data_IF_905819666107
#
_entry.id   IF_905819666107
#
_cell.length_a   1.000
_cell.length_b   1.000
_cell.length_c   1.000
_cell.angle_alpha   90.00
_cell.angle_beta   90.00
_cell.angle_gamma   90.00
#
_symmetry.space_group_name_H-M   'P 1'
#
loop_
_entity.id
_entity.type
_entity.pdbx_description
1 polymer ?
#
# COMPACT_ATOMS: atom_id res chain seq x y z
N UNK A 1 -27.13 -12.26 10.62
CA UNK A 1 -26.35 -11.44 10.84
C UNK A 1 -25.10 -12.00 10.87
N UNK A 2 -24.21 -12.70 11.62
CA UNK A 2 -23.50 -13.91 11.48
C UNK A 2 -23.32 -14.62 10.53
N UNK A 3 -24.00 -15.34 9.53
CA UNK A 3 -23.59 -15.93 7.98
C UNK A 3 -23.36 -14.55 7.34
N UNK A 4 -24.09 -13.34 7.40
CA UNK A 4 -23.14 -12.42 6.05
C UNK A 4 -21.82 -11.86 6.44
N UNK A 5 -21.39 -11.80 8.16
CA UNK A 5 -20.38 -11.05 8.67
C UNK A 5 -19.20 -12.56 8.28
N UNK A 6 -19.67 -13.36 8.26
CA UNK A 6 -18.54 -14.95 7.78
C UNK A 6 -18.62 -14.92 6.35
N UNK A 7 -19.12 -14.89 5.78
CA UNK A 7 -18.74 -14.35 4.14
C UNK A 7 -18.64 -13.30 3.90
N UNK A 8 -18.21 -12.10 4.38
CA UNK A 8 -17.49 -11.02 4.02
C UNK A 8 -15.99 -11.74 4.28
N UNK A 9 -15.86 -11.91 5.83
CA UNK A 9 -14.70 -12.60 6.04
C UNK A 9 -13.65 -13.26 5.40
N UNK A 10 -14.79 -14.64 5.21
CA UNK A 10 -14.19 -15.59 3.73
C UNK A 10 -13.78 -14.77 2.64
N UNK A 11 -14.24 -14.17 1.86
CA UNK A 11 -14.22 -13.05 0.63
C UNK A 11 -12.87 -12.23 0.53
N UNK A 12 -12.77 -11.55 2.10
CA UNK A 12 -11.55 -10.62 2.26
C UNK A 12 -10.46 -11.73 3.11
N UNK A 13 -10.54 -13.20 2.99
CA UNK A 13 -9.65 -13.77 3.12
C UNK A 13 -8.44 -14.09 2.03
N UNK A 14 -9.82 -14.23 0.92
CA UNK A 14 -9.55 -14.77 -0.44
C UNK A 14 -8.71 -13.78 -0.93
N UNK A 15 -9.46 -12.71 -1.00
CA UNK A 15 -8.23 -11.60 -1.78
C UNK A 15 -6.84 -11.40 -0.99
N UNK A 16 -7.04 -11.35 0.39
CA UNK A 16 -5.39 -11.28 0.85
C UNK A 16 -4.59 -12.22 0.30
N UNK A 17 -5.28 -13.78 0.36
CA UNK A 17 -4.35 -14.53 -0.62
C UNK A 17 -4.23 -14.78 -1.93
N UNK A 18 -4.94 -14.23 -2.61
CA UNK A 18 -4.31 -13.72 -3.81
C UNK A 18 -3.27 -12.70 -4.46
N UNK A 19 -4.27 -11.16 -3.02
CA UNK A 19 -2.80 -10.37 -3.58
C UNK A 19 -1.67 -10.83 -2.78
N UNK A 20 -1.17 -11.83 -2.17
CA UNK A 20 -0.02 -12.01 -1.66
C UNK A 20 0.49 -12.92 -2.38
N UNK A 21 -0.15 -14.02 -2.97
CA UNK A 21 0.05 -14.66 -4.26
C UNK A 21 1.49 -13.83 -5.31
N UNK A 22 0.32 -12.64 -6.07
CA UNK A 22 0.94 -11.92 -6.32
C UNK A 22 2.21 -11.32 -6.02
N UNK A 23 1.70 -10.45 -5.16
CA UNK A 23 3.47 -9.72 -4.20
C UNK A 23 4.77 -10.76 -4.39
N UNK A 24 4.22 -12.29 -3.78
CA UNK A 24 5.19 -13.03 -3.50
C UNK A 24 6.19 -13.21 -4.70
N UNK A 25 4.86 -13.66 -6.07
CA UNK A 25 6.08 -13.57 -7.10
C UNK A 25 6.68 -12.80 -7.71
N UNK A 26 6.27 -11.58 -7.41
CA UNK A 26 6.89 -10.05 -7.79
C UNK A 26 8.34 -10.13 -7.21
N UNK A 27 8.46 -10.79 -5.75
CA UNK A 27 9.17 -10.38 -4.51
C UNK A 27 10.41 -11.72 -5.04
N UNK A 28 9.73 -13.04 -5.77
CA UNK A 28 10.88 -13.69 -6.22
C UNK A 28 11.55 -13.45 -7.44
N UNK A 29 10.94 -12.76 -8.26
CA UNK A 29 12.05 -11.77 -9.56
C UNK A 29 12.70 -10.77 -8.97
N UNK A 30 11.77 -10.17 -7.80
CA UNK A 30 12.85 -8.70 -7.87
C UNK A 30 12.84 -8.46 -5.52
N UNK A 31 13.43 -9.22 -5.29
CA UNK A 31 13.25 -9.57 -3.75
C UNK A 31 13.17 -8.10 -2.87
N UNK A 32 13.93 -7.06 -3.26
CA UNK A 32 13.37 -5.40 -2.30
C UNK A 32 12.35 -4.94 -2.80
N UNK A 33 12.03 -5.09 -4.23
CA UNK A 33 11.29 -3.85 -4.89
C UNK A 33 9.66 -5.24 -4.31
N UNK A 34 9.71 -6.12 -4.72
CA UNK A 34 8.85 -7.13 -4.30
C UNK A 34 8.53 -7.11 -2.51
N UNK A 35 9.30 -7.17 -1.77
CA UNK A 35 8.52 -7.10 -0.30
C UNK A 35 7.63 -6.00 0.22
N UNK A 36 8.32 -4.55 -0.59
CA UNK A 36 7.50 -3.39 -0.70
C UNK A 36 6.33 -3.57 -0.96
N UNK A 37 6.20 -4.45 -2.28
CA UNK A 37 4.65 -4.11 -2.73
C UNK A 37 4.00 -5.32 -2.58
N UNK A 38 4.40 -5.92 -1.58
CA UNK A 38 3.79 -6.99 -0.95
C UNK A 38 3.33 -6.46 0.50
N UNK A 39 3.84 -5.63 1.48
CA UNK A 39 3.38 -5.47 2.52
C UNK A 39 1.99 -3.62 1.81
N UNK A 40 2.22 -3.44 0.40
CA UNK A 40 1.39 -2.34 0.04
C UNK A 40 0.31 -2.68 -0.43
N UNK A 41 0.01 -4.09 -1.42
CA UNK A 41 -0.95 -4.99 -1.34
C UNK A 41 -1.58 -4.86 -0.11
N UNK A 42 -1.18 -5.85 0.63
CA UNK A 42 -1.77 -6.05 1.86
C UNK A 42 -2.51 -4.78 2.81
N UNK A 43 -1.80 -4.09 3.20
CA UNK A 43 -2.09 -2.56 3.39
C UNK A 43 -3.24 -1.57 2.95
N UNK A 44 -3.65 -2.46 2.03
CA UNK A 44 -4.54 -1.32 0.63
C UNK A 44 -5.76 -2.03 0.61
N UNK A 45 -5.77 -3.45 0.90
CA UNK A 45 -7.07 -4.57 1.00
C UNK A 45 -7.22 -4.23 2.00
N UNK A 46 -8.39 -3.52 2.31
CA UNK A 46 -9.26 -3.44 3.34
C UNK A 46 -10.54 -4.04 3.71
N UNK A 47 -10.79 -4.33 5.10
CA UNK A 47 -12.20 -5.29 5.23
C UNK A 47 -13.02 -4.33 4.65
N UNK A 48 -13.12 -3.05 4.94
CA UNK A 48 -14.40 -2.30 4.96
C UNK A 48 -14.26 -1.56 3.52
N UNK A 49 -13.32 -1.86 2.31
CA UNK A 49 -13.51 -1.95 0.98
C UNK A 49 -13.46 -0.19 0.45
N UNK A 50 -14.19 0.54 1.04
CA UNK A 50 -14.72 2.29 1.01
C UNK A 50 -13.81 3.09 0.63
N UNK A 51 -12.17 2.53 1.18
CA UNK A 51 -11.25 3.95 1.39
C UNK A 51 -9.93 3.16 0.58
N UNK A 52 -10.26 1.77 0.08
CA UNK A 52 -8.50 1.55 -0.50
C UNK A 52 -7.88 2.52 -1.40
N UNK A 53 -8.45 3.29 -2.34
CA UNK A 53 -8.47 4.35 -2.88
C UNK A 53 -7.58 5.66 -1.95
N UNK A 54 -8.05 5.82 -1.10
CA UNK A 54 -7.55 6.85 -0.29
C UNK A 54 -6.38 6.35 0.18
N UNK A 55 -6.31 5.33 0.89
CA UNK A 55 -5.19 4.86 1.67
C UNK A 55 -4.01 4.09 0.78
N UNK A 56 -4.66 4.21 -0.44
CA UNK A 56 -3.35 3.90 -1.60
C UNK A 56 -2.55 4.85 -1.96
N UNK A 57 -3.25 6.01 -1.97
CA UNK A 57 -2.61 7.70 -2.45
C UNK A 57 -2.38 8.10 -1.08
N UNK A 58 -2.16 7.71 -0.16
CA UNK A 58 -1.77 8.31 1.25
C UNK A 58 -0.15 7.10 1.58
N UNK A 59 -0.34 6.39 0.93
CA UNK A 59 0.68 5.42 1.09
C UNK A 59 1.59 5.77 0.33
N UNK A 60 1.23 5.90 -1.19
CA UNK A 60 2.10 6.73 -2.42
C UNK A 60 2.84 7.97 -1.91
N UNK A 61 1.85 9.03 -1.32
CA UNK A 61 2.65 10.27 -1.21
C UNK A 61 3.53 10.47 0.57
N UNK A 62 2.92 9.48 0.99
CA UNK A 62 3.70 9.47 2.21
C UNK A 62 4.90 8.92 2.16
N UNK A 63 5.17 7.54 1.02
CA UNK A 63 6.35 7.02 0.68
C UNK A 63 7.05 8.03 0.13
N UNK A 64 7.02 9.02 -0.37
CA UNK A 64 7.71 10.12 -1.93
C UNK A 64 8.35 11.13 -0.73
N UNK A 65 7.26 11.41 0.39
CA UNK A 65 7.57 12.64 1.40
C UNK A 65 9.14 11.43 2.30
N UNK A 66 8.75 10.93 2.54
CA UNK A 66 10.01 10.29 3.51
C UNK A 66 11.55 9.67 2.63
N UNK A 67 11.19 9.18 1.18
CA UNK A 67 12.02 9.59 0.13
C UNK A 67 12.94 10.67 0.04
N UNK A 68 12.04 11.41 -0.32
CA UNK A 68 12.61 12.77 -0.65
C UNK A 68 13.38 13.17 0.57
N UNK A 69 12.79 13.06 1.74
CA UNK A 69 13.39 13.74 3.54
C UNK A 69 14.97 13.07 3.26
N UNK A 70 14.69 11.75 3.29
CA UNK A 70 15.77 10.69 3.23
C UNK A 70 16.96 10.91 2.50
N UNK A 71 16.53 11.28 0.77
CA UNK A 71 17.52 11.56 0.19
C UNK A 71 18.19 12.91 0.43
N UNK A 72 17.44 14.08 1.02
CA UNK A 72 18.18 15.48 1.51
C UNK A 72 19.25 15.31 2.49
N UNK A 73 18.45 14.69 3.19
CA UNK A 73 19.22 14.56 4.61
C UNK A 73 20.78 14.19 4.39
N UNK A 74 20.82 12.87 3.43
CA UNK A 74 22.27 12.11 3.11
C UNK A 74 23.09 13.41 2.45
N UNK A 75 22.66 14.24 1.66
CA UNK A 75 23.26 15.50 1.33
C UNK A 75 23.70 16.51 1.59
N UNK A 76 23.08 16.39 3.11
CA UNK A 76 23.63 17.87 3.91
C UNK A 76 24.80 17.13 4.76
N UNK A 77 24.54 16.57 5.61
CA UNK A 77 25.32 16.02 6.27
C UNK A 77 25.50 14.38 6.96
N UNK A 78 27.00 14.05 7.33
CA UNK A 78 27.37 12.56 7.54
C UNK A 78 25.73 11.96 8.70
N UNK A 79 25.16 11.06 8.19
CA UNK A 79 23.92 10.21 9.08
C UNK A 79 24.21 10.00 10.59
N UNK A 80 23.94 10.85 11.30
CA UNK A 80 23.60 10.38 12.83
C UNK A 80 22.61 10.54 13.22
N UNK A 81 22.22 10.52 14.39
CA UNK A 81 20.78 10.36 15.62
C UNK A 81 20.34 11.26 15.37
N UNK A 82 20.71 12.70 15.41
CA UNK A 82 20.31 14.06 15.73
C UNK A 82 19.97 13.86 13.59
N UNK A 83 20.57 14.06 12.88
CA UNK A 83 20.08 13.86 11.14
C UNK A 83 18.77 13.48 10.86
N UNK A 84 18.81 12.01 11.80
CA UNK A 84 17.78 11.13 11.41
C UNK A 84 16.69 11.45 12.51
N UNK A 85 16.51 12.01 13.51
CA UNK A 85 15.48 12.70 14.15
C UNK A 85 14.83 14.13 13.74
N UNK A 86 15.52 14.69 12.81
CA UNK A 86 15.04 15.73 12.10
C UNK A 86 14.65 15.51 10.94
N UNK A 87 15.11 14.46 10.89
CA UNK A 87 14.09 14.03 9.44
C UNK A 87 13.12 13.17 9.46
N UNK A 88 12.99 12.90 10.91
CA UNK A 88 11.62 11.89 11.61
C UNK A 88 10.64 13.65 11.29
N UNK A 89 11.21 14.51 12.37
CA UNK A 89 10.14 15.38 12.46
C UNK A 89 10.00 16.10 10.82
N UNK A 90 11.01 16.33 10.67
CA UNK A 90 10.09 16.97 8.90
C UNK A 90 9.91 16.21 8.54
N UNK A 91 9.51 14.81 8.17
CA UNK A 91 8.51 13.75 7.55
C UNK A 91 7.72 14.22 8.03
N UNK A 92 7.22 14.34 9.22
CA UNK A 92 6.02 14.47 10.28
C UNK A 92 5.31 15.87 9.88
N UNK A 93 6.08 16.75 10.04
CA UNK A 93 5.63 17.86 9.79
C UNK A 93 4.84 18.27 8.34
N UNK A 94 5.69 17.32 6.98
CA UNK A 94 5.30 17.51 5.62
C UNK A 94 4.08 16.64 6.00
N UNK A 95 4.00 15.18 6.32
CA UNK A 95 2.78 14.57 6.27
C UNK A 95 1.43 15.39 6.84
N UNK A 96 1.58 15.95 7.97
CA UNK A 96 0.90 16.66 8.83
C UNK A 96 0.27 18.18 7.44
N UNK A 97 1.24 18.74 6.84
CA UNK A 97 0.84 19.52 6.26
C UNK A 97 0.04 18.89 5.09
N UNK A 98 0.30 17.85 4.76
CA UNK A 98 -0.63 17.04 3.21
C UNK A 98 -1.84 16.21 3.75
N UNK A 99 -2.05 16.59 5.11
CA UNK A 99 -3.06 15.51 5.81
C UNK A 99 -3.09 14.33 5.52
N UNK A 100 -1.63 13.77 5.71
CA UNK A 100 -1.30 12.12 5.46
C UNK A 100 -1.21 11.68 6.81
N UNK A 101 -1.96 11.85 7.81
CA UNK A 101 -1.36 11.23 9.22
C UNK A 101 -1.45 9.75 9.62
N UNK A 102 -2.79 9.50 8.64
CA UNK A 102 -2.83 7.93 8.68
C UNK A 102 -1.17 6.91 7.85
N UNK A 103 -0.64 7.85 7.13
CA UNK A 103 0.28 7.13 6.80
C UNK A 103 1.92 7.46 6.70
N UNK A 104 1.67 8.23 7.98
CA UNK A 104 2.87 9.48 8.25
C UNK A 104 4.30 8.12 9.03
N UNK A 105 3.35 7.32 10.18
CA UNK A 105 4.26 6.31 9.70
C UNK A 105 5.39 5.59 8.81
N UNK A 106 4.59 5.31 7.63
CA UNK A 106 5.38 4.90 6.48
C UNK A 106 6.57 5.89 6.00
N UNK A 107 6.23 6.69 5.88
CA UNK A 107 7.19 8.03 5.73
C UNK A 107 8.40 8.24 6.88
N UNK A 108 8.00 7.86 8.31
CA UNK A 108 9.35 7.52 8.88
C UNK A 108 9.96 6.68 8.79
N UNK A 109 9.41 5.11 8.72
CA UNK A 109 10.30 4.40 7.89
C UNK A 109 10.98 4.55 6.66
N UNK A 110 10.37 5.08 5.84
CA UNK A 110 11.57 5.92 4.45
C UNK A 110 12.00 6.58 4.67
N UNK A 111 12.35 7.22 6.07
CA UNK A 111 13.54 7.55 6.22
C UNK A 111 14.55 6.98 6.78
N UNK A 112 14.08 6.00 8.09
CA UNK A 112 14.82 5.08 8.39
C UNK A 112 15.79 4.33 7.57
N UNK A 113 15.23 3.47 6.47
CA UNK A 113 15.64 2.83 5.26
C UNK A 113 16.70 3.41 4.87
N UNK A 114 16.54 4.77 3.86
CA UNK A 114 17.08 5.37 3.40
C UNK A 114 18.31 5.50 4.34
N UNK A 115 18.15 6.94 5.40
CA UNK A 115 19.64 6.61 6.29
C UNK A 115 20.36 5.94 6.49
N UNK A 116 19.59 4.67 7.00
CA UNK A 116 20.24 3.43 7.40
C UNK A 116 20.66 2.72 6.50
N UNK A 117 20.96 2.95 5.09
CA UNK A 117 21.23 1.73 4.22
C UNK A 117 22.89 1.48 4.62
N UNK A 118 23.13 0.52 3.83
CA UNK A 118 24.32 0.09 3.97
C UNK A 118 25.37 0.40 3.39
N UNK A 119 27.01 1.19 3.26
CA UNK A 119 27.79 1.49 2.40
C UNK A 119 27.80 0.62 1.59
N UNK A 120 27.76 0.85 -0.04
CA UNK A 120 28.25 0.21 -0.85
C UNK A 120 27.16 -0.23 -2.50
N UNK A 121 25.60 0.40 -1.86
CA UNK A 121 24.41 0.44 -2.73
C UNK A 121 24.06 1.72 -3.09
N UNK A 122 23.54 2.17 -4.09
CA UNK A 122 23.17 3.20 -4.69
C UNK A 122 21.98 3.29 -3.64
N UNK A 123 22.30 4.70 -3.48
CA UNK A 123 21.21 5.01 -2.06
C UNK A 123 19.90 5.57 -2.80
N UNK A 124 20.07 5.96 -4.47
CA UNK A 124 18.72 6.26 -5.36
C UNK A 124 18.19 5.11 -5.84
N UNK A 125 19.03 3.64 -6.06
CA UNK A 125 18.11 2.66 -6.18
C UNK A 125 17.23 2.11 -4.63
N UNK A 126 17.76 2.24 -3.90
CA UNK A 126 16.63 1.86 -2.65
C UNK A 126 15.45 2.55 -2.75
N UNK A 127 15.85 4.02 -2.55
CA UNK A 127 14.31 5.03 -2.63
C UNK A 127 13.68 4.85 -3.99
N UNK A 128 14.17 4.44 -4.86
CA UNK A 128 13.21 4.15 -6.38
C UNK A 128 13.09 2.71 -6.43
N UNK A 129 13.56 1.41 -5.77
CA UNK A 129 13.29 0.55 -5.48
C UNK A 129 11.71 0.25 -4.46
N UNK A 130 11.75 1.35 -3.18
CA UNK A 130 10.99 1.19 -2.70
C UNK A 130 9.80 2.31 -2.64
N UNK A 131 9.65 3.18 -3.44
CA UNK A 131 8.70 3.86 -3.87
C UNK A 131 8.29 3.21 -5.19
N UNK A 132 8.73 2.50 -6.22
CA UNK A 132 7.85 1.84 -6.90
C UNK A 132 7.11 0.58 -6.68
N UNK A 133 8.11 0.12 -5.46
CA UNK A 133 7.23 -1.52 -4.72
C UNK A 133 6.18 -0.87 -4.19
N UNK A 134 5.86 0.05 -3.58
CA UNK A 134 4.73 0.77 -2.85
C UNK A 134 3.46 1.47 -4.01
N UNK A 135 4.05 1.89 -5.02
CA UNK A 135 3.45 2.22 -6.34
C UNK A 135 2.80 0.87 -6.76
N UNK A 136 3.34 -0.01 -7.36
CA UNK A 136 3.08 -1.21 -7.55
C UNK A 136 1.98 -2.30 -6.88
N UNK A 137 2.17 -1.85 -5.44
CA UNK A 137 1.66 -2.75 -4.63
C UNK A 137 0.18 -1.74 -4.28
N UNK A 138 0.40 -0.48 -4.35
CA UNK A 138 -0.88 0.44 -3.89
C UNK A 138 -1.67 -0.42 -5.31
N UNK A 139 -1.34 -0.04 -6.32
CA UNK A 139 -1.98 -0.13 -7.72
C UNK A 139 -2.61 -2.11 -7.89
N UNK A 140 -1.86 -2.63 -7.54
CA UNK A 140 -2.61 -3.68 -7.59
C UNK A 140 -3.53 -4.23 -6.59
N UNK A 141 -3.17 -3.88 -5.39
CA UNK A 141 -4.38 -3.89 -4.00
C UNK A 141 -5.46 -3.08 -4.28
N UNK A 142 -5.68 -1.71 -4.93
CA UNK A 142 -6.89 -1.43 -5.36
C UNK A 142 -7.27 -1.89 -6.36
N UNK A 143 -6.76 -2.47 -7.59
CA UNK A 143 -7.47 -3.57 -8.25
C UNK A 143 -8.17 -4.39 -7.65
N UNK A 144 -7.58 -5.33 -6.75
CA UNK A 144 -7.89 -6.41 -6.67
C UNK A 144 -9.63 -5.80 -5.62
N UNK A 145 -9.28 -4.74 -4.84
CA UNK A 145 -10.52 -4.80 -4.14
C UNK A 145 -11.73 -3.98 -5.02
N UNK A 146 -11.03 -3.86 -6.47
CA UNK A 146 -12.73 -3.08 -7.13
C UNK A 146 -12.38 -4.37 -8.29
N UNK A 147 -12.31 -5.15 -8.10
CA UNK A 147 -12.42 -6.56 -9.21
C UNK A 147 -13.40 -7.57 -8.12
N UNK A 148 -12.93 -7.79 -6.78
CA UNK A 148 -13.72 -8.68 -5.55
C UNK A 148 -15.05 -7.82 -5.52
N UNK A 149 -14.95 -6.33 -5.42
CA UNK A 149 -16.31 -5.42 -5.58
C UNK A 149 -16.97 -5.72 -6.11
N UNK A 150 -16.96 -5.80 -7.54
CA UNK A 150 -17.66 -5.95 -8.59
C UNK A 150 -18.48 -7.71 -8.64
N UNK A 151 -17.69 -8.92 -8.09
CA UNK A 151 -17.66 -10.09 -8.24
C UNK A 151 -18.86 -10.16 -6.94
N UNK A 152 -18.55 -9.43 -5.88
CA UNK A 152 -19.63 -9.85 -4.02
C UNK A 152 -20.76 -8.57 -4.60
N UNK A 153 -20.60 -7.70 -5.16
CA UNK A 153 -21.77 -6.63 -5.48
C UNK A 153 -22.36 -7.17 -7.11
N UNK A 154 -22.35 -8.25 -7.43
CA UNK A 154 -23.15 -9.32 -8.85
C UNK A 154 -23.57 -10.51 -7.42
N UNK A 155 -25.23 -9.91 -7.11
CA UNK A 155 -26.20 -10.69 -6.99
C UNK A 155 -27.01 -10.89 -7.26
N UNK A 156 -27.72 -11.83 -8.48
CA UNK A 156 -28.83 -12.08 -8.84
C UNK A 156 -29.85 -11.07 -9.67
N UNK A 157 -29.45 -10.77 -11.27
CA UNK A 157 -30.25 -10.41 -11.82
C UNK A 157 -30.45 -11.76 -13.31
N UNK A 158 -30.59 -12.42 -13.02
CA UNK A 158 -30.48 -13.80 -14.11
C UNK A 158 -31.20 -15.13 -13.81
N UNK A 159 -32.83 -14.43 -12.52
CA UNK A 159 -33.79 -15.66 -13.07
C UNK A 159 -35.07 -15.48 -12.11
N UNK A 160 -35.95 -15.34 -13.37
CA UNK A 160 -37.26 -15.01 -12.75
C UNK A 160 -37.70 -13.69 -13.93
N UNK A 161 -37.78 -13.46 -14.63
CA UNK A 161 -38.49 -13.52 -16.25
C UNK A 161 -39.10 -14.37 -16.79
N UNK A 162 -39.60 -15.73 -16.72
CA UNK A 162 -40.03 -16.77 -17.88
C UNK A 162 -41.44 -17.38 -17.28
N UNK A 163 -42.17 -16.58 -16.66
CA UNK A 163 -43.57 -17.17 -16.15
C UNK A 163 -44.66 -15.76 -15.99
N UNK A 164 -45.67 -15.86 -16.56
CA UNK A 164 -46.51 -14.79 -16.59
C UNK A 164 -46.57 -13.15 -16.96
N UNK A 165 -46.30 -13.79 -18.51
CA UNK A 165 -47.28 -12.30 -19.62
C UNK A 165 -48.34 -13.71 -20.51
N UNK A 166 -49.71 -13.43 -19.56
CA UNK A 166 -51.20 -13.03 -20.83
C UNK A 166 -51.33 -14.62 -21.39
N UNK A 167 -52.11 -15.12 -21.19
CA UNK A 167 -53.83 -14.70 -20.97
C UNK A 167 -54.41 -14.46 -22.08
#
# INVERSE_FOLDING_TARGET
MARERLSKFFWYGIECLVGTAIGYYIYLEFPTFGAWCLFSILLVIAPDRKDAMALAMNRIKANLVGAAVGLLLFYIHPINILMISIGIITSLAICELFNLQAAARSAMVSVLIITLHQPGQYIWNVALERAGGVMTGCVIGVILTFVFHKIIAKPVASSGSDESRSS
#
